data_IF_069550601958
#
_entry.id   IF_069550601958
#
_cell.length_a   1.000
_cell.length_b   1.000
_cell.length_c   1.000
_cell.angle_alpha   90.00
_cell.angle_beta   90.00
_cell.angle_gamma   90.00
#
_symmetry.space_group_name_H-M   'P 1'
#
loop_
_entity.id
_entity.type
_entity.pdbx_description
1 polymer ?
#
# COMPACT_ATOMS: atom_id res chain seq x y z
N UNK A 1 -13.81 -3.88 5.57
CA UNK A 1 -13.69 -5.42 5.15
C UNK A 1 -13.67 -6.12 6.11
N UNK A 2 -14.80 -7.39 6.26
CA UNK A 2 -14.80 -8.25 7.15
C UNK A 2 -13.26 -9.15 7.43
N UNK A 3 -12.78 -8.66 8.63
CA UNK A 3 -11.65 -9.59 8.90
C UNK A 3 -11.54 -11.16 8.44
N UNK A 4 -12.55 -11.56 8.00
CA UNK A 4 -12.39 -13.27 7.68
C UNK A 4 -12.31 -13.73 6.02
N UNK A 5 -13.43 -12.26 5.61
CA UNK A 5 -12.90 -12.01 3.55
C UNK A 5 -11.35 -11.71 3.69
N UNK A 6 -10.30 -11.05 4.37
CA UNK A 6 -9.16 -10.86 4.52
C UNK A 6 -8.21 -12.09 4.62
N UNK A 7 -8.64 -12.86 5.80
CA UNK A 7 -7.99 -13.84 5.64
C UNK A 7 -7.98 -15.30 5.10
N UNK A 8 -9.81 -15.62 4.31
CA UNK A 8 -9.68 -16.26 3.07
C UNK A 8 -8.79 -15.81 1.65
N UNK A 9 -8.73 -14.86 1.90
CA UNK A 9 -8.28 -14.27 0.47
C UNK A 9 -6.25 -14.45 0.40
N UNK A 10 -6.18 -14.42 1.97
CA UNK A 10 -4.61 -14.75 1.82
C UNK A 10 -4.25 -15.91 1.71
N UNK A 11 -5.51 -17.06 2.83
CA UNK A 11 -5.21 -18.48 2.41
C UNK A 11 -5.03 -18.79 0.74
N UNK A 12 -6.41 -18.34 -0.12
CA UNK A 12 -6.43 -18.53 -1.30
C UNK A 12 -4.84 -18.44 -2.26
N UNK A 13 -4.70 -17.14 -2.26
CA UNK A 13 -3.80 -17.07 -3.19
C UNK A 13 -2.05 -18.04 -2.33
N UNK A 14 -2.06 -18.12 -0.94
CA UNK A 14 -1.17 -18.91 -0.57
C UNK A 14 -0.93 -20.62 -1.20
N UNK A 15 -2.52 -20.63 -1.14
CA UNK A 15 -2.65 -21.90 -2.23
C UNK A 15 -2.40 -22.08 -3.78
N UNK A 16 -2.56 -21.49 -4.08
CA UNK A 16 -2.41 -20.75 -5.48
C UNK A 16 -0.66 -20.73 -5.89
N UNK A 17 -0.13 -19.89 -5.11
CA UNK A 17 1.26 -19.88 -5.42
C UNK A 17 2.16 -21.49 -5.17
N UNK A 18 1.35 -22.04 -3.62
CA UNK A 18 1.96 -23.90 -3.13
C UNK A 18 1.13 -24.37 -4.62
N UNK A 19 0.42 -25.18 -5.22
CA UNK A 19 0.02 -25.26 -5.95
C UNK A 19 0.58 -25.15 -7.43
N UNK A 20 0.73 -24.24 -8.01
CA UNK A 20 1.80 -23.67 -9.16
C UNK A 20 2.91 -24.52 -9.64
N UNK A 21 2.98 -25.42 -10.76
CA UNK A 21 4.50 -26.04 -11.23
C UNK A 21 5.23 -25.34 -11.81
N UNK A 22 5.16 -23.78 -12.48
CA UNK A 22 6.09 -23.41 -12.97
C UNK A 22 6.49 -22.39 -12.19
N UNK A 23 6.76 -22.69 -10.33
CA UNK A 23 7.33 -21.39 -9.49
C UNK A 23 8.31 -22.87 -8.81
N UNK A 24 9.24 -22.15 -9.34
CA UNK A 24 10.57 -22.82 -8.31
C UNK A 24 10.77 -22.52 -6.81
N UNK A 25 11.16 -23.69 -6.79
CA UNK A 25 10.99 -23.41 -4.78
C UNK A 25 11.60 -22.07 -4.56
N UNK A 26 12.47 -21.66 -4.56
CA UNK A 26 12.99 -20.30 -3.98
C UNK A 26 11.81 -19.15 -4.41
N UNK A 27 11.14 -19.41 -5.81
CA UNK A 27 10.25 -18.01 -5.83
C UNK A 27 8.93 -18.21 -5.14
N UNK A 28 8.69 -19.74 -4.78
CA UNK A 28 8.01 -19.81 -3.38
C UNK A 28 7.84 -18.65 -2.31
N UNK A 29 9.34 -19.03 -1.52
CA UNK A 29 9.64 -18.56 -0.25
C UNK A 29 9.62 -17.47 -0.68
N UNK A 30 10.01 -16.86 -1.45
CA UNK A 30 9.93 -15.44 -2.39
C UNK A 30 8.61 -14.71 -2.05
N UNK A 31 7.50 -15.29 -3.01
CA UNK A 31 6.40 -14.85 -2.96
C UNK A 31 5.79 -15.16 -1.41
N UNK A 32 5.12 -16.08 -0.90
CA UNK A 32 5.44 -16.40 0.14
C UNK A 32 5.29 -15.49 1.19
N UNK A 33 6.56 -14.75 1.23
CA UNK A 33 7.39 -14.01 2.20
C UNK A 33 6.76 -12.88 2.04
N UNK A 34 6.42 -12.36 0.93
CA UNK A 34 5.90 -10.79 -0.07
C UNK A 34 4.28 -10.89 0.40
N UNK A 35 3.66 -12.11 0.42
CA UNK A 35 2.02 -11.84 0.52
C UNK A 35 2.00 -11.74 1.98
N UNK A 36 3.15 -12.07 3.08
CA UNK A 36 2.66 -12.91 4.71
C UNK A 36 2.95 -11.20 4.98
N UNK A 37 4.17 -9.85 4.08
CA UNK A 37 3.88 -8.87 4.58
C UNK A 37 2.96 -8.34 4.06
N UNK A 38 1.95 -8.35 2.91
CA UNK A 38 1.19 -7.63 1.96
C UNK A 38 0.33 -7.84 3.18
N UNK A 39 -0.45 -8.81 3.51
CA UNK A 39 -1.48 -9.61 4.55
C UNK A 39 -1.19 -8.52 6.33
N UNK A 40 0.38 -8.70 6.95
CA UNK A 40 0.53 -7.74 8.20
C UNK A 40 0.09 -6.70 7.66
N UNK A 41 0.77 -5.74 6.84
CA UNK A 41 0.54 -4.68 6.69
C UNK A 41 -0.86 -4.01 6.58
N UNK A 42 -1.63 -4.94 5.59
CA UNK A 42 -2.96 -4.82 5.58
C UNK A 42 -3.90 -4.78 6.92
N UNK A 43 -3.53 -5.38 7.59
CA UNK A 43 -4.07 -6.11 9.39
C UNK A 43 -4.01 -4.50 9.91
N UNK A 44 -2.49 -4.23 9.86
CA UNK A 44 -2.17 -3.07 10.87
C UNK A 44 -2.94 -1.63 10.51
N UNK A 45 -3.13 -1.30 8.99
CA UNK A 45 -4.21 -0.74 8.82
C UNK A 45 -5.44 -0.57 9.08
N UNK A 46 -6.06 -1.59 8.87
CA UNK A 46 -7.39 -1.96 9.22
C UNK A 46 -7.05 -1.56 10.90
N UNK A 47 -6.79 -2.18 11.74
CA UNK A 47 -6.46 -1.87 13.17
C UNK A 47 -6.62 -0.75 13.61
N UNK A 48 -5.30 0.06 12.74
CA UNK A 48 -5.33 1.34 13.02
C UNK A 48 -6.39 2.16 12.83
N UNK A 49 -6.97 1.98 11.48
CA UNK A 49 -8.70 2.73 10.98
C UNK A 49 -9.52 2.54 11.91
N UNK A 50 -9.79 1.10 13.08
CA UNK A 50 -10.94 0.91 13.76
C UNK A 50 -10.32 1.56 15.37
N UNK A 51 -8.40 1.92 15.63
CA UNK A 51 -8.27 2.73 16.53
C UNK A 51 -8.51 4.07 16.69
N UNK A 52 -9.13 3.97 15.22
CA UNK A 52 -9.15 6.03 15.44
C UNK A 52 -9.47 6.09 14.22
N UNK A 53 -11.16 6.41 14.78
CA UNK A 53 -12.03 7.01 13.32
C UNK A 53 -12.29 7.86 13.51
N UNK A 54 -11.84 8.57 14.08
CA UNK A 54 -11.87 10.02 14.04
C UNK A 54 -10.94 11.14 13.00
N UNK A 55 -9.92 9.99 12.65
CA UNK A 55 -8.85 10.44 11.36
C UNK A 55 -10.34 10.12 10.21
N UNK A 56 -10.85 9.03 10.29
CA UNK A 56 -11.97 8.57 8.60
C UNK A 56 -12.99 9.21 9.18
N UNK A 57 -13.75 9.75 9.93
CA UNK A 57 -14.39 10.74 10.30
C UNK A 57 -14.32 12.24 9.63
N UNK A 58 -13.69 12.57 9.39
CA UNK A 58 -13.38 13.41 8.48
C UNK A 58 -14.22 14.06 7.38
N UNK A 59 -14.56 15.06 7.36
CA UNK A 59 -15.84 15.28 6.01
C UNK A 59 -14.78 15.38 4.84
N UNK A 60 -14.76 14.26 4.05
CA UNK A 60 -14.16 14.17 2.55
C UNK A 60 -14.42 14.91 1.97
N UNK A 61 -13.55 15.57 1.05
CA UNK A 61 -13.58 16.90 -0.04
C UNK A 61 -14.72 16.58 -0.73
N UNK A 62 -15.80 17.44 -1.10
CA UNK A 62 -17.00 17.28 -2.10
C UNK A 62 -16.84 16.90 -3.36
N UNK A 63 -15.27 17.27 -4.02
CA UNK A 63 -14.16 16.24 -5.21
C UNK A 63 -13.94 15.08 -4.73
N UNK A 64 -14.39 14.17 -5.01
CA UNK A 64 -13.87 12.71 -4.53
C UNK A 64 -12.35 12.45 -5.37
N UNK A 65 -11.36 11.71 -4.71
CA UNK A 65 -10.02 11.45 -5.63
C UNK A 65 -10.24 11.17 -6.95
N UNK A 66 -9.19 11.77 -7.67
CA UNK A 66 -9.05 11.44 -9.09
C UNK A 66 -8.30 9.89 -9.04
N UNK A 67 -8.32 9.18 -9.73
CA UNK A 67 -8.08 7.85 -9.56
C UNK A 67 -7.38 7.97 -11.37
N UNK A 68 -6.05 6.96 -11.34
CA UNK A 68 -5.64 7.20 -12.83
C UNK A 68 -5.60 5.66 -12.97
N UNK A 69 -6.11 5.10 -14.35
CA UNK A 69 -6.00 3.82 -14.57
C UNK A 69 -6.21 3.57 -15.92
N UNK A 70 -5.66 2.51 -16.29
CA UNK A 70 -4.70 2.02 -17.57
C UNK A 70 -4.16 0.93 -17.67
N UNK A 71 -3.95 0.42 -19.12
CA UNK A 71 -3.26 -0.98 -19.21
C UNK A 71 -1.50 -0.90 -18.59
N UNK A 72 -1.09 -1.74 -18.35
CA UNK A 72 0.44 -1.60 -18.36
C UNK A 72 0.68 -0.77 -19.83
N UNK A 73 2.30 0.29 -19.90
CA UNK A 73 2.49 1.04 -20.81
C UNK A 73 1.71 1.92 -22.13
N UNK A 74 0.85 1.65 -21.37
CA UNK A 74 -0.54 3.06 -21.82
C UNK A 74 0.20 4.68 -21.06
N UNK A 75 1.26 5.31 -20.61
CA UNK A 75 1.43 6.45 -20.07
C UNK A 75 1.02 6.93 -18.78
N UNK A 76 0.19 5.93 -18.17
CA UNK A 76 -0.50 5.92 -16.77
C UNK A 76 1.07 6.23 -15.69
N UNK A 77 2.23 5.80 -16.00
CA UNK A 77 3.13 6.35 -14.87
C UNK A 77 3.48 7.72 -15.12
N UNK A 78 3.90 8.13 -16.23
CA UNK A 78 4.14 9.39 -16.85
C UNK A 78 2.91 10.54 -16.33
N UNK A 79 1.62 10.52 -16.60
CA UNK A 79 0.55 10.71 -15.93
C UNK A 79 0.21 11.11 -14.26
N UNK A 80 0.79 10.05 -13.65
CA UNK A 80 0.64 9.69 -12.16
C UNK A 80 1.83 10.66 -12.09
N UNK A 81 3.04 11.21 -12.48
CA UNK A 81 4.07 12.09 -12.24
C UNK A 81 3.65 13.32 -12.15
N UNK A 82 3.23 13.48 -13.48
CA UNK A 82 2.72 14.82 -13.75
C UNK A 82 1.77 15.41 -12.75
N UNK A 83 0.97 14.86 -12.57
CA UNK A 83 0.01 15.41 -11.24
C UNK A 83 0.39 14.97 -9.93
N UNK A 84 1.62 14.49 -10.09
CA UNK A 84 2.39 14.57 -8.73
C UNK A 84 2.98 15.77 -8.11
N UNK A 85 3.23 16.32 -9.30
CA UNK A 85 4.06 17.43 -9.76
C UNK A 85 3.01 18.95 -9.02
N UNK A 86 1.93 18.92 -8.90
CA UNK A 86 0.74 19.90 -8.40
C UNK A 86 1.20 19.90 -6.98
N UNK A 87 1.61 21.32 -6.11
CA UNK A 87 1.50 20.70 -4.95
C UNK A 87 0.10 20.74 -4.13
N UNK A 88 -0.90 21.05 -4.67
CA UNK A 88 -2.42 20.92 -4.37
C UNK A 88 -2.86 19.38 -4.50
N UNK A 89 -2.02 18.77 -4.90
CA UNK A 89 -2.15 17.60 -5.75
C UNK A 89 -1.59 16.36 -4.31
N UNK A 90 -2.42 15.33 -3.43
CA UNK A 90 -1.54 14.73 -2.66
C UNK A 90 -1.68 13.05 -3.35
N UNK A 91 -0.09 12.66 -3.93
CA UNK A 91 -0.31 11.17 -4.50
C UNK A 91 0.37 10.58 -3.61
N UNK A 92 0.35 9.30 -3.46
CA UNK A 92 0.35 8.06 -2.78
C UNK A 92 2.27 7.93 -2.50
N UNK A 93 3.33 8.22 -2.19
CA UNK A 93 4.53 7.82 -2.40
C UNK A 93 4.73 6.28 -1.87
N UNK A 94 5.36 5.59 -2.53
CA UNK A 94 6.53 4.30 -2.21
C UNK A 94 6.42 4.06 -0.63
N UNK A 95 7.40 5.33 -0.36
CA UNK A 95 7.33 5.05 1.56
C UNK A 95 6.67 4.78 2.06
N UNK A 96 5.08 6.10 1.82
CA UNK A 96 3.62 5.43 2.80
C UNK A 96 3.27 3.63 2.44
N UNK A 97 3.55 2.87 1.42
CA UNK A 97 3.21 1.54 1.40
C UNK A 97 4.14 1.06 1.53
N UNK A 98 5.56 0.79 1.78
CA UNK A 98 5.93 0.11 2.18
C UNK A 98 7.11 0.05 3.67
N UNK A 99 7.10 1.33 4.21
CA UNK A 99 7.71 1.42 5.62
C UNK A 99 6.59 1.89 6.41
N UNK A 100 6.60 1.57 7.33
CA UNK A 100 5.91 2.15 8.38
C UNK A 100 4.73 2.95 8.35
N UNK A 101 3.49 1.84 7.37
CA UNK A 101 2.15 2.44 6.92
C UNK A 101 1.49 3.26 7.89
N UNK A 102 1.59 2.56 8.77
CA UNK A 102 0.68 3.30 10.24
C UNK A 102 1.50 3.65 11.04
N UNK A 103 1.67 5.22 11.62
CA UNK A 103 0.04 6.15 11.14
C UNK A 103 0.80 6.81 10.11
N UNK A 104 -0.47 7.33 9.26
CA UNK A 104 -0.18 8.56 7.97
C UNK A 104 0.89 9.53 8.39
N UNK A 105 1.55 9.89 7.40
CA UNK A 105 2.48 10.96 7.68
C UNK A 105 2.09 12.36 7.13
N UNK A 106 1.75 13.19 7.56
CA UNK A 106 1.00 14.75 6.98
C UNK A 106 2.39 15.31 6.05
N UNK A 107 1.43 15.94 4.62
CA UNK A 107 2.62 16.49 4.13
C UNK A 107 3.77 17.53 4.66
N UNK A 108 3.26 17.97 6.02
CA UNK A 108 3.85 18.68 6.37
C UNK A 108 5.20 18.95 7.49
N UNK A 109 5.65 16.95 7.43
CA UNK A 109 6.25 16.49 8.51
C UNK A 109 7.61 16.18 7.36
N UNK A 110 8.16 17.20 7.15
CA UNK A 110 9.80 16.66 6.79
C UNK A 110 10.47 15.56 7.30
N UNK A 111 10.46 15.77 8.42
CA UNK A 111 11.39 14.86 9.39
C UNK A 111 11.06 13.36 9.09
N UNK A 112 9.62 13.06 9.38
CA UNK A 112 9.05 11.85 9.12
C UNK A 112 9.05 11.24 7.61
N UNK A 113 9.14 12.40 7.02
CA UNK A 113 9.16 11.42 5.69
C UNK A 113 10.79 11.00 5.31
N UNK A 114 11.73 12.18 5.57
CA UNK A 114 12.84 11.51 5.15
C UNK A 114 13.91 10.63 6.11
N UNK A 115 12.77 10.55 7.25
CA UNK A 115 13.36 8.86 7.96
C UNK A 115 12.91 7.88 7.45
N UNK A 116 11.85 7.32 6.96
CA UNK A 116 11.14 6.49 5.80
C UNK A 116 11.80 6.13 4.69
N UNK A 117 12.31 7.25 3.84
CA UNK A 117 13.29 7.27 2.74
C UNK A 117 14.60 6.41 3.41
N UNK A 118 15.28 7.04 4.59
CA UNK A 118 16.61 6.18 4.62
C UNK A 118 15.82 4.84 5.56
N UNK A 119 15.04 4.23 6.16
CA UNK A 119 14.39 3.36 6.51
C UNK A 119 14.90 2.33 5.06
N UNK A 120 13.98 3.15 4.32
CA UNK A 120 13.60 2.42 2.90
C UNK A 120 15.09 1.91 1.69
N UNK A 121 16.48 2.19 2.21
CA UNK A 121 17.09 2.34 1.61
C UNK A 121 17.79 0.98 2.55
N UNK A 122 17.60 0.72 3.70
CA UNK A 122 18.34 -0.38 4.78
C UNK A 122 16.85 -1.76 4.66
N UNK A 123 16.22 -1.58 3.96
CA UNK A 123 15.26 -2.99 4.07
C UNK A 123 16.06 -3.24 2.79
#
# INVERSE_FOLDING_TARGET
LPQQTLLHTFESYCQSILRNEYITPAGRDFFLSELQTLHTNCKRVLNYAVEHNEVFSQNLPAIGPLVVCGLARTGTTLLYNLLACDPNCRVPLYTDMSVEIVPPIPRSDAIGRKRRIDLLKTA
#
